data_IF_943892408510
#
_entry.id   IF_943892408510
#
_cell.length_a   1.000
_cell.length_b   1.000
_cell.length_c   1.000
_cell.angle_alpha   90.00
_cell.angle_beta   90.00
_cell.angle_gamma   90.00
#
_symmetry.space_group_name_H-M   'P 1'
#
loop_
_entity.id
_entity.type
_entity.pdbx_description
1 polymer ?
#
# COMPACT_ATOMS: atom_id res chain seq x y z
N UNK A 1 -35.07 -19.98 15.93
CA UNK A 1 -34.17 -19.14 15.56
C UNK A 1 -35.06 -17.68 16.49
N UNK A 2 -33.99 -17.10 17.62
CA UNK A 2 -34.87 -15.91 17.83
C UNK A 2 -34.26 -14.76 17.53
N UNK A 3 -35.43 -13.94 17.63
CA UNK A 3 -35.45 -12.13 16.92
C UNK A 3 -34.50 -11.60 18.03
N UNK A 4 -35.26 -11.86 19.32
CA UNK A 4 -34.49 -10.98 20.47
C UNK A 4 -32.96 -11.21 20.81
N UNK A 5 -32.34 -9.77 20.03
CA UNK A 5 -30.83 -10.38 20.44
C UNK A 5 -30.36 -10.58 21.96
N UNK A 6 -31.27 -10.11 22.60
CA UNK A 6 -30.20 -10.72 24.31
C UNK A 6 -31.29 -11.85 24.43
N UNK A 7 -31.58 -12.86 23.47
CA UNK A 7 -31.69 -14.35 23.94
C UNK A 7 -30.50 -15.01 24.04
N UNK A 8 -30.49 -15.92 25.45
CA UNK A 8 -29.49 -16.67 25.92
C UNK A 8 -28.80 -17.43 24.43
N UNK A 9 -29.15 -17.81 23.69
CA UNK A 9 -28.75 -18.80 22.48
C UNK A 9 -27.59 -17.41 22.09
N UNK A 10 -27.40 -16.10 22.06
CA UNK A 10 -26.50 -15.20 21.52
C UNK A 10 -25.95 -15.17 22.89
N UNK A 11 -25.44 -15.39 23.83
CA UNK A 11 -24.85 -14.96 25.09
C UNK A 11 -22.82 -15.02 24.82
N UNK A 12 -22.67 -16.11 23.44
CA UNK A 12 -21.46 -16.25 23.55
C UNK A 12 -20.95 -15.01 22.45
N UNK A 13 -21.83 -15.13 21.34
CA UNK A 13 -21.62 -13.80 20.72
C UNK A 13 -21.07 -12.78 21.24
N UNK A 14 -22.37 -12.15 21.75
CA UNK A 14 -21.82 -11.20 23.12
C UNK A 14 -20.46 -10.56 23.95
N UNK A 15 -20.53 -12.31 24.49
CA UNK A 15 -18.50 -12.31 25.14
C UNK A 15 -17.69 -12.23 24.43
N UNK A 16 -17.95 -12.73 22.62
CA UNK A 16 -17.03 -12.35 21.76
C UNK A 16 -16.63 -11.03 21.85
N UNK A 17 -17.65 -10.00 21.71
CA UNK A 17 -17.89 -8.81 20.86
C UNK A 17 -17.54 -8.04 21.88
N UNK A 18 -17.48 -8.19 23.31
CA UNK A 18 -16.58 -7.74 24.51
C UNK A 18 -15.63 -7.91 24.86
N UNK A 19 -15.03 -9.01 24.24
CA UNK A 19 -13.62 -9.85 24.31
C UNK A 19 -13.06 -8.85 23.36
N UNK A 20 -13.70 -8.84 21.83
CA UNK A 20 -12.84 -7.67 20.89
C UNK A 20 -12.85 -6.33 21.38
N UNK A 21 -13.61 -5.49 22.10
CA UNK A 21 -13.90 -4.38 22.45
C UNK A 21 -12.83 -4.18 23.26
N UNK A 22 -12.62 -5.19 25.01
CA UNK A 22 -11.43 -5.17 25.47
C UNK A 22 -10.12 -5.17 24.96
N UNK A 23 -9.50 -6.26 24.04
CA UNK A 23 -8.57 -6.86 23.79
C UNK A 23 -7.81 -6.08 22.75
N UNK A 24 -8.63 -5.57 21.57
CA UNK A 24 -8.36 -4.94 20.17
C UNK A 24 -8.05 -3.41 20.68
N UNK A 25 -7.03 -3.14 20.72
CA UNK A 25 -6.68 -1.72 20.78
C UNK A 25 -7.01 -1.00 19.49
N UNK A 26 -8.03 0.18 20.11
CA UNK A 26 -7.83 0.89 18.78
C UNK A 26 -7.07 2.01 17.81
N UNK A 27 -6.86 1.71 16.57
CA UNK A 27 -5.45 1.17 15.08
C UNK A 27 -5.09 3.12 15.83
N UNK A 28 -3.97 3.33 16.14
CA UNK A 28 -3.43 4.85 15.87
C UNK A 28 -3.25 5.14 14.39
N UNK A 29 -4.06 6.55 14.17
CA UNK A 29 -4.15 6.92 12.67
C UNK A 29 -3.34 8.11 12.67
N UNK A 30 -2.54 7.63 11.65
CA UNK A 30 -1.63 8.66 11.49
C UNK A 30 -2.27 9.94 10.86
N UNK A 31 -3.25 10.87 11.47
CA UNK A 31 -4.38 11.74 11.01
C UNK A 31 -3.23 13.07 10.71
N UNK A 32 -2.34 13.06 11.62
CA UNK A 32 -1.56 14.62 11.52
C UNK A 32 -0.36 14.45 10.63
N UNK A 33 -0.07 13.50 9.63
CA UNK A 33 0.81 13.10 8.72
C UNK A 33 0.30 14.21 7.21
N UNK A 34 0.61 14.12 6.08
CA UNK A 34 0.11 14.43 4.55
C UNK A 34 -0.93 12.85 4.36
N UNK A 35 -1.73 14.08 3.47
CA UNK A 35 -2.92 12.60 3.10
C UNK A 35 -2.05 11.80 1.93
N UNK A 36 -2.28 10.59 2.04
CA UNK A 36 -1.54 9.52 0.91
C UNK A 36 -2.92 8.94 1.22
N UNK A 37 -3.21 8.56 -0.16
CA UNK A 37 -3.99 7.25 -0.47
C UNK A 37 -3.53 6.17 -1.57
N UNK A 38 -2.99 4.73 -1.85
CA UNK A 38 -3.17 4.23 -2.74
C UNK A 38 -4.15 4.39 -3.72
N UNK A 39 -3.68 3.56 -4.97
CA UNK A 39 -5.13 3.74 -5.77
C UNK A 39 -5.29 2.35 -6.34
N UNK A 40 -6.35 1.89 -5.66
CA UNK A 40 -6.79 0.34 -5.52
C UNK A 40 -7.42 0.31 -7.04
N UNK A 41 -9.04 0.65 -7.37
CA UNK A 41 -9.50 1.15 -8.87
C UNK A 41 -9.82 2.32 -9.11
N UNK A 42 -9.75 2.27 -10.65
CA UNK A 42 -10.30 3.40 -11.56
C UNK A 42 -11.11 3.59 -12.49
N UNK A 43 -12.51 4.08 -12.01
CA UNK A 43 -13.80 3.83 -13.34
C UNK A 43 -13.79 5.36 -13.55
N UNK A 44 -15.10 5.40 -14.14
CA UNK A 44 -15.40 6.98 -14.81
C UNK A 44 -16.84 6.96 -14.50
N UNK A 45 -17.31 7.87 -14.31
CA UNK A 45 -18.92 8.25 -13.93
C UNK A 45 -19.26 9.22 -14.96
N UNK A 46 -19.95 9.00 -15.97
CA UNK A 46 -20.80 9.49 -16.76
C UNK A 46 -21.15 11.05 -16.58
N UNK A 47 -20.71 11.83 -17.07
CA UNK A 47 -20.88 13.13 -17.14
C UNK A 47 -20.33 13.59 -15.41
N UNK A 48 -19.46 12.96 -14.93
CA UNK A 48 -18.91 13.60 -13.58
C UNK A 48 -17.40 13.50 -13.87
N UNK A 49 -16.75 12.44 -14.60
CA UNK A 49 -15.24 12.23 -14.61
C UNK A 49 -14.86 10.84 -13.77
N UNK A 50 -13.06 10.96 -13.91
CA UNK A 50 -12.72 9.83 -13.27
C UNK A 50 -12.84 9.73 -11.64
N UNK A 51 -12.85 8.60 -11.00
CA UNK A 51 -13.28 8.30 -9.73
C UNK A 51 -11.72 7.51 -9.39
N UNK A 52 -10.72 7.58 -8.65
CA UNK A 52 -9.90 6.55 -7.96
C UNK A 52 -9.70 6.12 -6.73
N UNK A 53 -10.38 5.22 -6.43
CA UNK A 53 -11.07 4.64 -5.07
C UNK A 53 -9.75 3.78 -4.24
N UNK A 54 -9.65 3.81 -3.23
CA UNK A 54 -8.75 3.30 -1.95
C UNK A 54 -8.71 3.45 -0.66
N UNK A 55 -8.12 3.20 -0.05
CA UNK A 55 -8.14 3.40 1.55
C UNK A 55 -6.69 4.69 1.79
N UNK A 56 -7.53 5.35 2.62
CA UNK A 56 -6.68 6.28 3.35
C UNK A 56 -5.71 5.81 4.21
N UNK A 57 -4.47 5.79 3.97
CA UNK A 57 -2.87 5.25 4.77
C UNK A 57 -2.74 6.29 5.70
N UNK A 58 -2.84 7.39 5.43
CA UNK A 58 -2.67 8.08 6.43
C UNK A 58 -3.10 9.59 6.02
N UNK A 59 -3.16 10.81 6.76
CA UNK A 59 -3.38 12.16 6.91
C UNK A 59 -5.05 12.29 6.56
N UNK A 60 -5.03 13.33 6.31
CA UNK A 60 -6.93 13.86 5.78
C UNK A 60 -6.73 14.57 4.48
N UNK A 61 -8.08 14.14 3.86
CA UNK A 61 -8.24 14.94 2.51
C UNK A 61 -9.31 15.53 2.33
N UNK A 62 -9.36 16.81 2.27
CA UNK A 62 -10.55 17.61 2.57
C UNK A 62 -11.09 17.41 0.74
N UNK A 63 -12.75 18.17 0.16
CA UNK A 63 -13.48 18.68 -0.29
C UNK A 63 -12.45 19.49 -1.11
N UNK A 64 -12.26 19.90 -2.51
CA UNK A 64 -11.59 20.69 -3.12
C UNK A 64 -10.34 20.95 -2.96
N UNK A 65 -9.57 19.78 -2.24
CA UNK A 65 -8.23 20.19 -2.18
C UNK A 65 -7.48 19.51 -3.06
N UNK A 66 -5.95 19.78 -3.40
CA UNK A 66 -5.17 20.12 -4.55
C UNK A 66 -4.62 17.90 -4.00
N UNK A 67 -4.29 17.57 -5.20
CA UNK A 67 -3.31 16.55 -4.42
C UNK A 67 -2.78 15.83 -6.09
N UNK A 68 -1.63 15.21 -5.80
CA UNK A 68 -0.66 14.92 -6.51
C UNK A 68 -1.05 13.31 -7.06
N UNK A 69 -0.66 13.01 -8.08
CA UNK A 69 -0.82 11.48 -8.84
C UNK A 69 0.66 10.91 -8.74
N UNK A 70 1.31 10.36 -8.19
CA UNK A 70 2.41 9.79 -7.92
C UNK A 70 2.51 8.26 -7.98
N UNK A 71 3.83 7.62 -8.88
CA UNK A 71 4.24 6.32 -8.89
C UNK A 71 3.86 5.99 -10.25
N UNK A 72 4.90 4.52 -10.97
CA UNK A 72 4.78 4.18 -12.52
C UNK A 72 5.16 4.86 -13.07
N UNK A 73 5.41 6.35 -13.01
CA UNK A 73 6.12 7.19 -14.03
C UNK A 73 6.57 8.56 -13.44
N UNK A 74 8.13 8.99 -13.82
CA UNK A 74 8.43 10.11 -13.20
C UNK A 74 7.46 11.30 -13.41
N UNK A 75 6.80 11.13 -14.46
CA UNK A 75 5.85 12.31 -14.02
C UNK A 75 5.00 12.86 -13.52
N UNK A 76 4.81 14.06 -12.72
CA UNK A 76 4.16 14.80 -11.58
C UNK A 76 2.55 15.57 -12.26
N UNK A 77 1.71 14.52 -12.07
CA UNK A 77 0.61 15.20 -11.84
C UNK A 77 -0.01 15.90 -10.62
N UNK A 78 -0.58 17.04 -11.01
CA UNK A 78 -1.60 17.72 -9.82
C UNK A 78 -2.69 17.70 -10.16
N UNK A 79 -3.48 17.55 -9.40
CA UNK A 79 -5.46 17.52 -9.60
C UNK A 79 -6.28 17.90 -8.30
N UNK A 80 -7.60 18.29 -8.77
CA UNK A 80 -8.33 18.53 -7.39
C UNK A 80 -8.91 17.78 -7.19
N UNK A 81 -9.59 17.23 -5.99
CA UNK A 81 -10.66 16.34 -5.59
C UNK A 81 -12.09 16.63 -5.63
N UNK A 82 -12.68 17.26 -6.02
CA UNK A 82 -13.84 17.54 -6.45
C UNK A 82 -15.14 16.59 -5.86
N UNK A 83 -14.69 15.82 -5.56
CA UNK A 83 -16.40 14.95 -4.43
C UNK A 83 -15.15 13.72 -3.58
N UNK A 84 -15.55 13.58 -2.45
CA UNK A 84 -15.34 12.34 -1.55
C UNK A 84 -17.08 11.34 -1.77
N UNK A 85 -16.47 9.86 -2.00
CA UNK A 85 -18.10 9.30 -1.28
C UNK A 85 -17.11 8.01 -0.48
N UNK A 86 -17.90 7.51 0.19
CA UNK A 86 -17.97 6.23 1.05
C UNK A 86 -19.65 5.85 1.29
N UNK A 87 -19.13 4.46 0.84
CA UNK A 87 -20.84 3.53 1.07
C UNK A 87 -22.33 4.44 0.93
N UNK A 88 -22.00 5.43 -0.10
CA UNK A 88 -23.23 5.70 -1.11
C UNK A 88 -23.47 7.27 -0.21
N UNK A 89 -22.53 7.37 0.07
CA UNK A 89 -22.60 8.67 1.03
C UNK A 89 -21.57 9.94 0.59
N UNK A 90 -21.85 10.71 0.56
CA UNK A 90 -20.80 12.23 0.05
C UNK A 90 -20.49 12.75 1.29
N UNK A 91 -19.17 13.13 1.70
CA UNK A 91 -18.61 13.80 2.38
C UNK A 91 -17.53 14.88 2.17
N UNK A 92 -17.07 15.53 2.98
CA UNK A 92 -16.73 16.98 3.17
C UNK A 92 -14.91 16.26 3.29
N UNK A 93 -14.83 15.73 3.99
CA UNK A 93 -13.66 15.02 3.94
C UNK A 93 -13.28 13.54 4.68
N UNK A 94 -12.33 13.05 4.34
CA UNK A 94 -11.73 12.03 4.40
C UNK A 94 -10.40 11.86 5.42
N UNK A 95 -10.65 10.73 6.11
CA UNK A 95 -9.38 10.81 7.17
C UNK A 95 -8.54 9.25 7.28
N UNK A 96 -7.47 9.11 7.36
CA UNK A 96 -6.87 7.68 8.02
C UNK A 96 -7.96 6.58 8.21
N UNK A 97 -7.92 5.31 7.18
CA UNK A 97 -8.28 4.43 7.48
C UNK A 97 -9.85 4.41 6.86
N UNK A 98 -10.23 5.13 6.39
CA UNK A 98 -11.18 5.50 5.12
C UNK A 98 -11.64 4.74 4.06
N UNK A 99 -12.24 4.15 3.52
CA UNK A 99 -12.72 3.48 2.20
C UNK A 99 -13.33 4.62 1.20
N UNK A 100 -12.82 5.14 0.42
CA UNK A 100 -13.21 6.25 -0.40
C UNK A 100 -13.36 5.75 -1.99
N UNK A 101 -13.99 6.69 -2.83
CA UNK A 101 -13.82 7.39 -3.80
C UNK A 101 -13.51 8.64 -3.98
N UNK A 102 -12.39 8.96 -4.85
CA UNK A 102 -12.16 10.25 -4.97
C UNK A 102 -12.21 10.85 -6.68
N UNK A 103 -13.36 11.92 -6.64
CA UNK A 103 -13.52 12.61 -7.62
C UNK A 103 -12.47 13.14 -8.28
N UNK A 104 -11.76 12.99 -9.52
CA UNK A 104 -10.57 13.95 -9.74
C UNK A 104 -10.79 14.81 -10.83
N UNK A 105 -10.20 16.01 -10.81
CA UNK A 105 -11.08 17.28 -11.85
C UNK A 105 -10.00 16.82 -13.06
N UNK A 106 -10.68 16.81 -14.20
CA UNK A 106 -9.71 17.32 -15.69
C UNK A 106 -8.48 15.79 -15.64
N UNK A 107 -8.98 14.79 -14.84
CA UNK A 107 -8.16 13.65 -14.83
C UNK A 107 -8.86 12.77 -16.03
N UNK A 108 -8.34 12.12 -17.18
CA UNK A 108 -8.90 10.91 -17.41
C UNK A 108 -8.25 9.27 -17.57
N UNK A 109 -9.60 8.59 -17.61
CA UNK A 109 -9.11 6.83 -16.98
C UNK A 109 -7.64 7.06 -16.94
N UNK A 110 -7.22 6.96 -18.28
CA UNK A 110 -5.84 6.46 -18.98
C UNK A 110 -4.67 7.06 -18.77
N UNK A 111 -5.00 7.80 -16.97
CA UNK A 111 -3.65 8.81 -16.92
C UNK A 111 -3.71 8.60 -15.76
N UNK A 112 -4.43 7.75 -14.76
CA UNK A 112 -4.37 7.38 -13.76
C UNK A 112 -4.26 5.73 -13.54
N UNK A 113 -3.80 4.62 -12.74
CA UNK A 113 -4.39 3.54 -12.55
C UNK A 113 -3.63 2.89 -11.39
N UNK A 114 -4.42 1.68 -10.88
CA UNK A 114 -3.70 1.20 -9.98
C UNK A 114 -2.18 0.92 -9.44
N UNK A 115 -1.63 0.78 -8.56
CA UNK A 115 -0.17 0.92 -8.21
C UNK A 115 0.01 2.30 -7.67
N UNK A 116 0.06 3.22 -8.58
CA UNK A 116 -0.32 4.83 -8.82
C UNK A 116 -0.65 5.05 -6.98
N UNK A 117 -0.80 6.53 -6.13
CA UNK A 117 -1.15 7.32 -4.88
C UNK A 117 -1.04 8.32 -5.41
N UNK A 118 -2.61 8.60 -4.30
CA UNK A 118 -2.81 9.66 -4.48
C UNK A 118 -2.07 10.88 -3.15
N UNK A 119 -1.16 11.33 -3.35
CA UNK A 119 -1.28 12.22 -2.28
C UNK A 119 -1.51 13.74 -1.78
N UNK A 120 -0.47 14.37 -0.46
CA UNK A 120 -0.37 15.67 -0.74
C UNK A 120 0.54 16.31 -1.77
N UNK A 121 0.81 17.42 -2.33
CA UNK A 121 1.81 17.52 -3.27
C UNK A 121 2.96 18.02 -2.95
N UNK A 122 4.37 17.06 -3.48
CA UNK A 122 5.54 16.92 -2.87
C UNK A 122 5.48 16.39 -1.17
N UNK A 123 4.97 15.44 -1.06
CA UNK A 123 4.93 14.76 -0.07
C UNK A 123 5.67 13.53 0.25
N UNK A 124 5.66 12.64 -1.28
CA UNK A 124 6.06 11.05 -1.62
C UNK A 124 6.78 11.78 -2.77
N UNK A 125 7.58 10.99 -3.18
CA UNK A 125 8.12 10.89 -4.81
C UNK A 125 8.49 9.26 -5.17
N UNK A 126 8.14 8.90 -6.36
CA UNK A 126 8.75 7.97 -7.28
C UNK A 126 10.19 7.91 -6.78
N UNK A 127 10.75 6.30 -6.88
CA UNK A 127 12.09 5.63 -6.78
C UNK A 127 12.16 4.57 -7.22
N UNK A 128 13.16 4.61 -7.53
CA UNK A 128 13.43 2.95 -8.53
C UNK A 128 14.71 2.45 -7.46
N UNK A 129 15.09 2.90 -6.61
CA UNK A 129 16.34 2.44 -5.92
C UNK A 129 16.19 2.71 -4.52
N UNK A 130 16.61 1.46 -3.72
CA UNK A 130 16.20 1.44 -2.21
C UNK A 130 17.09 0.32 -1.42
N UNK A 131 17.01 0.15 -0.53
CA UNK A 131 17.70 -0.21 0.47
C UNK A 131 16.85 -1.03 1.43
N UNK A 132 16.30 -2.57 1.08
CA UNK A 132 15.40 -3.15 2.23
C UNK A 132 16.10 -4.29 3.11
N UNK A 133 15.60 -4.41 4.20
CA UNK A 133 15.66 -5.21 5.52
C UNK A 133 14.46 -6.47 5.01
N UNK A 134 15.58 -7.41 4.86
CA UNK A 134 14.49 -8.58 4.20
C UNK A 134 14.73 -9.96 4.54
N UNK A 135 13.42 -10.43 5.33
CA UNK A 135 13.52 -12.11 5.79
C UNK A 135 13.20 -12.91 5.07
N UNK A 136 13.63 -13.80 4.19
CA UNK A 136 13.82 -14.69 3.50
C UNK A 136 12.82 -16.02 3.71
N UNK A 137 11.28 -16.11 3.59
CA UNK A 137 10.84 -17.42 4.13
C UNK A 137 11.67 -18.98 3.73
N UNK A 138 11.18 -19.57 4.89
CA UNK A 138 11.54 -20.64 4.73
C UNK A 138 10.42 -22.06 4.35
N UNK A 139 11.05 -22.84 3.76
CA UNK A 139 10.20 -23.91 3.34
C UNK A 139 9.03 -24.16 4.01
N UNK A 140 8.99 -24.17 5.35
CA UNK A 140 7.83 -24.39 6.40
C UNK A 140 6.77 -23.76 6.42
N UNK A 141 7.54 -22.32 6.27
CA UNK A 141 6.71 -20.91 6.12
C UNK A 141 6.03 -20.99 4.16
N UNK A 142 6.16 -22.00 4.05
CA UNK A 142 5.61 -21.83 2.36
C UNK A 142 6.34 -20.81 0.96
N UNK A 143 7.58 -20.74 2.00
CA UNK A 143 8.81 -19.89 1.17
C UNK A 143 9.45 -20.66 0.09
N UNK A 144 11.24 -20.41 0.29
CA UNK A 144 11.63 -20.98 -0.81
C UNK A 144 12.79 -22.03 0.30
N UNK A 145 13.22 -23.36 -0.88
CA UNK A 145 14.06 -23.98 -0.37
C UNK A 145 15.51 -24.36 -0.96
N UNK A 146 15.87 -23.17 -1.65
CA UNK A 146 16.48 -23.06 -2.55
C UNK A 146 17.53 -21.57 -2.08
N UNK A 147 19.16 -21.59 -2.33
CA UNK A 147 19.26 -20.17 -1.96
C UNK A 147 18.54 -19.21 -3.24
N UNK A 148 19.57 -17.97 -3.34
CA UNK A 148 18.98 -17.13 -4.30
C UNK A 148 20.52 -16.09 -4.40
N UNK A 149 20.76 -15.76 -5.47
CA UNK A 149 22.41 -15.08 -6.08
C UNK A 149 22.30 -13.82 -6.03
N UNK A 150 23.27 -12.95 -6.01
CA UNK A 150 22.87 -11.76 -7.06
C UNK A 150 22.42 -11.88 -8.85
N UNK A 151 21.74 -10.68 -8.93
CA UNK A 151 20.60 -10.62 -10.12
C UNK A 151 19.78 -11.28 -9.54
N UNK A 152 19.25 -11.83 -8.87
CA UNK A 152 17.82 -12.61 -8.41
C UNK A 152 16.91 -11.39 -8.73
N UNK A 153 15.52 -11.78 -9.94
CA UNK A 153 14.88 -10.65 -9.87
C UNK A 153 13.02 -11.36 -9.63
N UNK A 154 13.05 -11.11 -8.48
CA UNK A 154 11.63 -11.43 -8.13
C UNK A 154 11.11 -10.29 -8.45
N UNK A 155 9.41 -10.38 -7.88
CA UNK A 155 8.13 -9.35 -7.48
C UNK A 155 8.34 -8.79 -6.67
N UNK A 156 8.49 -7.79 -6.49
CA UNK A 156 8.41 -6.80 -4.89
C UNK A 156 6.84 -5.98 -5.31
N UNK A 157 6.04 -6.27 -3.76
CA UNK A 157 4.27 -6.32 -3.54
C UNK A 157 4.84 -4.61 -2.93
N UNK A 158 4.41 -4.02 -3.59
CA UNK A 158 4.39 -2.10 -2.97
C UNK A 158 2.94 -2.68 -2.40
N UNK A 159 2.14 -1.76 -1.83
CA UNK A 159 0.24 -1.09 -1.70
C UNK A 159 -0.33 -2.33 -2.23
N UNK A 160 -0.71 -1.40 -3.54
CA UNK A 160 -1.61 -1.94 -4.49
C UNK A 160 -1.22 -2.19 -5.81
N UNK A 161 0.34 -2.29 -5.87
CA UNK A 161 1.66 -2.68 -6.96
C UNK A 161 2.10 -4.03 -6.94
N UNK A 162 2.51 -4.78 -8.11
CA UNK A 162 4.14 -5.22 -8.06
C UNK A 162 4.88 -4.92 -9.23
N UNK A 163 5.79 -5.19 -8.87
CA UNK A 163 7.04 -4.05 -10.19
C UNK A 163 8.44 -5.59 -9.91
N UNK A 164 8.65 -5.78 -10.80
CA UNK A 164 9.45 -6.99 -10.54
C UNK A 164 11.22 -5.86 -10.61
N UNK A 165 11.80 -5.97 -9.66
CA UNK A 165 13.04 -5.81 -9.01
C UNK A 165 14.43 -6.72 -9.52
N UNK A 166 15.70 -5.92 -9.11
CA UNK A 166 16.83 -6.76 -9.67
C UNK A 166 17.46 -6.75 -7.82
N UNK A 167 18.03 -7.73 -7.21
CA UNK A 167 18.68 -7.63 -6.05
C UNK A 167 19.89 -8.09 -6.24
N UNK A 168 20.78 -7.20 -5.64
CA UNK A 168 22.13 -7.16 -4.98
C UNK A 168 22.52 -7.45 -3.78
N UNK A 169 23.13 -8.10 -3.39
CA UNK A 169 23.44 -8.53 -2.58
C UNK A 169 24.72 -7.85 -1.50
N UNK A 170 24.63 -7.60 -0.21
CA UNK A 170 26.14 -7.04 0.39
C UNK A 170 27.57 -7.62 -0.31
N UNK A 171 28.15 -6.98 0.23
CA UNK A 171 29.89 -7.23 -0.29
C UNK A 171 30.04 -8.15 0.65
N UNK A 172 30.57 -9.42 0.11
CA UNK A 172 31.26 -10.56 1.11
C UNK A 172 30.52 -11.93 1.43
N UNK A 173 28.53 -11.63 0.00
CA UNK A 173 27.29 -12.55 0.48
C UNK A 173 27.33 -12.88 -0.81
N UNK A 174 27.61 -14.31 -0.92
CA UNK A 174 27.57 -15.14 -2.80
C UNK A 174 26.08 -15.00 -2.58
N UNK A 175 25.66 -15.79 -1.65
CA UNK A 175 24.07 -16.56 -1.67
C UNK A 175 23.38 -15.73 -0.55
N UNK A 176 21.95 -15.70 -0.26
CA UNK A 176 21.12 -15.93 0.90
C UNK A 176 20.19 -16.82 0.34
N UNK A 177 20.15 -17.37 2.11
CA UNK A 177 19.44 -19.16 2.36
C UNK A 177 18.00 -18.67 2.54
N UNK A 178 17.25 -19.50 2.85
CA UNK A 178 15.53 -19.65 3.36
C UNK A 178 16.21 -19.63 4.95
N UNK A 179 15.39 -18.10 5.21
CA UNK A 179 15.47 -18.27 6.53
C UNK A 179 16.58 -17.00 6.85
N UNK A 180 17.04 -16.43 6.35
CA UNK A 180 18.47 -15.33 6.32
C UNK A 180 17.00 -14.05 6.54
N UNK A 181 18.20 -12.72 7.50
CA UNK A 181 17.47 -11.45 7.24
C UNK A 181 18.64 -10.60 7.00
N UNK A 182 18.54 -10.00 5.74
CA UNK A 182 19.80 -9.44 5.06
C UNK A 182 19.28 -8.23 4.30
N UNK A 183 19.80 -7.25 4.60
CA UNK A 183 19.91 -5.82 4.10
C UNK A 183 20.39 -5.82 2.61
N UNK A 184 19.21 -5.55 1.54
CA UNK A 184 20.16 -5.89 0.36
C UNK A 184 19.57 -4.28 -0.33
N UNK A 185 20.19 -4.56 -1.55
CA UNK A 185 20.22 -3.28 -2.16
C UNK A 185 18.94 -3.68 -3.43
N UNK A 186 18.17 -3.24 -3.78
CA UNK A 186 16.91 -3.22 -4.68
C UNK A 186 17.15 -2.44 -5.98
N UNK A 187 17.07 -2.60 -7.42
CA UNK A 187 16.49 -2.04 -8.16
C UNK A 187 15.31 -1.90 -9.39
N UNK A 188 14.14 -1.62 -9.01
CA UNK A 188 13.22 -1.41 -9.67
C UNK A 188 12.88 -1.42 -11.23
N UNK A 189 12.21 -1.97 -11.90
CA UNK A 189 12.37 -1.46 -12.93
C UNK A 189 11.24 -1.03 -13.37
N UNK A 190 10.55 -0.19 -12.33
CA UNK A 190 9.42 1.18 -12.62
C UNK A 190 9.36 2.13 -11.30
N UNK A 191 9.54 3.25 -11.39
CA UNK A 191 9.15 4.10 -10.25
C UNK A 191 7.79 3.23 -9.55
N UNK A 192 8.23 3.93 -8.51
CA UNK A 192 7.01 3.23 -7.40
C UNK A 192 7.38 4.83 -6.38
N UNK A 193 5.90 5.29 -6.19
CA UNK A 193 5.67 5.75 -4.26
C UNK A 193 6.15 5.15 -3.30
N UNK A 194 7.45 5.43 -2.81
CA UNK A 194 8.75 4.87 -1.94
C UNK A 194 8.77 5.38 -0.80
N UNK A 195 8.31 5.12 0.65
CA UNK A 195 9.60 5.95 1.93
C UNK A 195 9.88 4.77 2.13
N UNK A 196 11.07 5.86 3.22
CA UNK A 196 11.81 4.84 4.28
C UNK A 196 10.61 4.05 5.79
N UNK A 197 10.59 2.99 6.19
CA UNK A 197 9.64 2.44 6.93
C UNK A 197 8.34 1.90 6.00
N UNK A 198 8.33 1.63 4.43
CA UNK A 198 7.51 1.25 3.65
C UNK A 198 7.55 -0.73 3.90
N UNK A 199 6.79 -1.02 4.43
CA UNK A 199 6.62 -2.35 3.67
C UNK A 199 6.39 -3.15 2.44
N UNK A 200 6.96 -4.09 2.28
CA UNK A 200 6.74 -5.20 1.18
C UNK A 200 6.99 -5.93 0.98
N UNK A 201 6.33 -7.23 0.06
CA UNK A 201 6.36 -8.42 -0.12
C UNK A 201 7.07 -8.88 -1.33
N UNK A 202 7.91 -9.76 -0.89
CA UNK A 202 8.89 -10.33 -2.41
C UNK A 202 7.89 -11.97 -2.65
N UNK A 203 7.76 -11.74 -4.23
CA UNK A 203 6.81 -12.72 -4.55
C UNK A 203 7.29 -13.55 -5.72
N UNK A 204 7.88 -14.97 -5.66
CA UNK A 204 8.42 -15.58 -7.47
C UNK A 204 7.37 -16.77 -7.43
N UNK A 205 6.88 -17.00 -8.73
CA UNK A 205 5.70 -17.70 -8.96
C UNK A 205 4.23 -17.93 -8.40
N UNK A 206 3.67 -16.76 -7.88
CA UNK A 206 2.59 -16.53 -7.01
C UNK A 206 2.79 -16.71 -5.42
N UNK A 207 4.14 -17.38 -5.13
CA UNK A 207 4.52 -17.36 -3.66
C UNK A 207 4.95 -16.16 -3.26
N UNK A 208 4.96 -16.02 -1.99
CA UNK A 208 5.53 -15.21 -0.86
C UNK A 208 7.00 -16.02 -0.70
N UNK A 209 7.99 -15.19 -0.65
CA UNK A 209 9.37 -15.59 -0.64
C UNK A 209 10.47 -15.29 0.27
N UNK A 210 9.50 -13.96 0.78
CA UNK A 210 10.45 -13.04 1.01
C UNK A 210 9.29 -11.80 2.19
N UNK A 211 9.56 -10.92 2.85
CA UNK A 211 9.12 -9.73 3.22
C UNK A 211 9.86 -9.00 3.91
N UNK A 212 10.21 -7.24 3.73
CA UNK A 212 10.51 -6.67 4.08
C UNK A 212 10.32 -5.08 4.29
N UNK A 213 11.01 -4.26 4.53
CA UNK A 213 11.10 -3.05 4.93
C UNK A 213 11.86 -2.19 4.49
N UNK A 214 11.20 -0.79 3.74
CA UNK A 214 12.64 -0.20 3.09
C UNK A 214 13.20 0.59 3.74
N UNK A 215 14.61 0.58 4.46
CA UNK A 215 15.38 1.12 5.40
C UNK A 215 16.12 2.80 4.91
N UNK A 216 16.72 2.43 3.44
CA UNK A 216 16.87 3.64 2.78
C UNK A 216 16.69 3.96 1.55
N UNK A 217 16.33 5.07 0.70
CA UNK A 217 16.03 5.52 -0.42
C UNK A 217 17.36 5.89 -0.92
N UNK A 218 18.15 5.11 -1.92
CA UNK A 218 18.91 5.78 -2.70
C UNK A 218 18.59 7.03 -3.86
N UNK A 219 19.10 8.12 -3.50
CA UNK A 219 18.61 9.12 -4.44
C UNK A 219 20.10 9.19 -5.33
N UNK A 220 19.42 8.58 -6.42
CA UNK A 220 20.88 8.97 -7.53
C UNK A 220 21.37 10.38 -8.15
#
# INVERSE_FOLDING_TARGET
>A
ESTDPNAPEYACIKELMDAVDEWIPTPDRKEDMPFLMPVEDVFTISGRGTVATGRVERGQLKLNEKVEIVGLSDEKRETVVTGIEMFHKLLDYAEAGDNIGALLRGVAKTEIERGQVLSKPGSIHPHTKFVGQVYVLTKDEGGRHTPFFNNYRPQFYFRTTDVTGIITLPEGTEMCMPGDNVDMKVELITPIAIENGLRFAIREGGRTVGSGVVIAINND
#
